data_IF_134252296297
#
_entry.id   IF_134252296297
#
_cell.length_a   1.000
_cell.length_b   1.000
_cell.length_c   1.000
_cell.angle_alpha   90.00
_cell.angle_beta   90.00
_cell.angle_gamma   90.00
#
_symmetry.space_group_name_H-M   'P 1'
#
loop_
_entity.id
_entity.type
_entity.pdbx_description
1 polymer ?
#
# COMPACT_ATOMS: atom_id res chain seq x y z
N UNK A 1 -0.01 -11.12 -21.44
CA UNK A 1 -0.20 -10.41 -20.51
C UNK A 1 -0.79 -11.26 -19.79
N UNK A 2 -0.01 -11.98 -18.36
CA UNK A 2 -0.97 -12.66 -17.78
C UNK A 2 -1.56 -11.67 -16.30
N UNK A 3 -2.53 -11.35 -16.37
CA UNK A 3 -3.21 -10.32 -15.36
C UNK A 3 -3.75 -11.79 -14.26
N UNK A 4 -2.45 -11.34 -13.40
CA UNK A 4 -3.34 -12.34 -12.01
C UNK A 4 -4.88 -12.11 -11.58
N UNK A 5 -5.47 -12.76 -11.21
CA UNK A 5 -6.73 -12.51 -10.97
C UNK A 5 -7.05 -12.20 -9.96
N UNK A 6 -7.99 -11.46 -9.52
CA UNK A 6 -7.91 -10.77 -8.23
C UNK A 6 -8.49 -11.39 -7.22
N UNK A 7 -8.73 -12.57 -6.99
CA UNK A 7 -8.44 -13.30 -6.08
C UNK A 7 -7.11 -13.46 -5.23
N UNK A 8 -6.00 -13.76 -6.14
CA UNK A 8 -4.73 -14.29 -6.16
C UNK A 8 -4.50 -12.61 -5.62
N UNK A 9 -4.13 -11.41 -6.35
CA UNK A 9 -3.92 -10.20 -5.59
C UNK A 9 -4.27 -9.61 -4.20
N UNK A 10 -5.46 -9.78 -4.10
CA UNK A 10 -6.39 -10.08 -2.50
C UNK A 10 -5.28 -10.99 -1.46
N UNK A 11 -5.30 -11.93 -2.41
CA UNK A 11 -4.40 -12.88 -0.88
C UNK A 11 -3.06 -12.57 -0.60
N UNK A 12 -2.22 -12.02 -1.91
CA UNK A 12 -0.77 -11.13 -1.77
C UNK A 12 -0.73 -9.98 -1.09
N UNK A 13 -1.91 -9.11 -1.31
CA UNK A 13 -2.16 -7.79 -0.30
C UNK A 13 -2.15 -8.36 1.15
N UNK A 14 -3.47 -9.23 1.28
CA UNK A 14 -3.40 -10.10 3.54
C UNK A 14 -1.63 -9.95 3.25
N UNK A 15 -1.03 -11.02 3.02
CA UNK A 15 0.02 -11.48 3.24
C UNK A 15 0.94 -10.36 3.60
N UNK A 16 0.95 -9.28 2.65
CA UNK A 16 1.91 -8.16 2.64
C UNK A 16 1.62 -6.79 3.71
N UNK A 17 0.10 -6.84 4.07
CA UNK A 17 -0.32 -6.22 4.94
C UNK A 17 -0.12 -6.87 6.23
N UNK A 18 -0.56 -8.09 6.78
CA UNK A 18 -0.31 -9.20 7.65
C UNK A 18 1.30 -8.73 8.16
N UNK A 19 2.52 -8.39 7.13
CA UNK A 19 3.82 -8.89 7.21
C UNK A 19 4.15 -7.13 7.76
N UNK A 20 3.58 -6.33 7.25
CA UNK A 20 3.62 -5.03 7.97
C UNK A 20 3.24 -4.56 8.63
N UNK A 21 1.97 -5.52 9.40
CA UNK A 21 1.51 -4.77 11.10
C UNK A 21 2.40 -5.72 12.28
N UNK A 22 2.49 -6.80 11.60
CA UNK A 22 3.75 -7.33 12.58
C UNK A 22 4.90 -7.01 13.02
N UNK A 23 5.91 -6.57 11.62
CA UNK A 23 6.71 -5.52 11.45
C UNK A 23 6.79 -4.29 12.47
N UNK A 24 5.48 -3.51 12.37
CA UNK A 24 5.32 -2.17 12.63
C UNK A 24 4.97 -2.47 14.61
N UNK A 25 4.49 -3.55 14.77
CA UNK A 25 4.40 -4.25 16.15
C UNK A 25 5.29 -4.21 16.84
N UNK A 26 6.88 -5.16 16.02
CA UNK A 26 7.88 -5.49 16.54
C UNK A 26 9.00 -3.96 16.79
N UNK A 27 8.60 -3.07 16.00
CA UNK A 27 9.71 -2.21 15.91
C UNK A 27 9.24 -1.10 16.80
N UNK A 28 7.92 -1.38 17.39
CA UNK A 28 7.14 -0.13 18.28
C UNK A 28 7.89 -0.75 19.81
N UNK A 29 8.20 -1.76 20.39
CA UNK A 29 9.34 -2.30 21.43
C UNK A 29 10.00 -2.04 21.31
N UNK A 30 10.96 -1.15 20.72
CA UNK A 30 12.21 -0.51 20.83
C UNK A 30 12.18 1.20 21.00
N UNK A 31 13.35 1.40 20.95
CA UNK A 31 13.34 2.95 21.38
C UNK A 31 13.63 3.31 19.91
N UNK A 32 13.04 4.65 19.73
CA UNK A 32 13.14 5.37 18.44
C UNK A 32 14.19 5.14 17.75
N UNK A 33 15.34 5.65 18.45
CA UNK A 33 16.72 5.19 17.81
C UNK A 33 17.02 6.33 16.77
N UNK A 34 17.09 7.28 17.20
CA UNK A 34 17.24 9.03 16.40
C UNK A 34 18.64 8.81 15.64
N UNK A 35 19.42 8.37 16.21
CA UNK A 35 20.94 8.22 15.62
C UNK A 35 21.24 6.92 14.92
N UNK A 36 20.20 5.65 15.08
CA UNK A 36 20.73 4.76 14.24
C UNK A 36 20.37 5.11 12.56
N UNK A 37 21.47 4.82 12.04
CA UNK A 37 21.49 4.73 10.42
C UNK A 37 20.77 3.63 9.90
N UNK A 38 19.79 4.43 9.45
CA UNK A 38 18.84 3.45 8.47
C UNK A 38 19.38 3.63 6.85
N UNK A 39 19.52 2.00 6.46
CA UNK A 39 20.31 1.74 5.38
C UNK A 39 19.48 2.36 3.69
N UNK A 40 19.89 3.02 3.29
CA UNK A 40 19.32 3.44 2.12
C UNK A 40 18.72 2.56 1.15
N UNK A 41 17.07 2.62 1.23
CA UNK A 41 16.37 1.60 0.63
C UNK A 41 16.51 1.82 -0.88
N UNK A 42 17.60 1.25 -1.32
CA UNK A 42 17.71 2.14 -3.81
C UNK A 42 15.91 1.64 -4.32
N UNK A 43 15.42 2.06 -4.59
CA UNK A 43 14.16 2.31 -5.38
C UNK A 43 13.30 1.89 -5.04
N UNK A 44 13.07 2.47 -3.57
CA UNK A 44 11.80 2.65 -3.00
C UNK A 44 11.61 4.41 -2.99
N UNK A 45 10.15 4.51 -3.04
CA UNK A 45 9.94 6.17 -3.39
C UNK A 45 10.06 6.49 -1.86
N UNK A 46 10.55 7.59 -2.66
CA UNK A 46 11.15 9.15 -1.43
C UNK A 46 9.89 9.31 0.00
N UNK A 47 8.61 9.22 -0.79
CA UNK A 47 7.49 10.00 0.54
C UNK A 47 7.22 8.73 1.10
N UNK A 48 7.24 7.30 0.86
CA UNK A 48 7.61 5.86 2.02
C UNK A 48 8.31 6.22 2.68
N UNK A 49 9.31 6.14 2.52
CA UNK A 49 10.90 6.60 3.69
C UNK A 49 10.64 8.10 4.37
N UNK A 50 10.07 9.00 3.91
CA UNK A 50 9.37 10.32 4.58
C UNK A 50 8.66 9.90 5.58
N UNK A 51 7.39 9.32 5.25
CA UNK A 51 5.95 8.84 6.26
C UNK A 51 6.58 8.31 7.12
N UNK A 52 7.75 7.46 6.96
CA UNK A 52 7.73 6.59 8.00
C UNK A 52 9.05 7.01 9.17
N UNK A 53 9.87 7.80 8.60
CA UNK A 53 10.88 8.28 9.38
C UNK A 53 9.95 9.89 10.39
N UNK A 54 8.94 9.66 9.71
CA UNK A 54 7.96 11.28 10.48
C UNK A 54 7.21 10.05 11.64
N UNK A 55 6.52 9.30 10.91
CA UNK A 55 5.74 8.33 12.29
C UNK A 55 6.84 7.34 13.36
N UNK A 56 7.79 7.44 12.81
CA UNK A 56 8.69 6.57 13.88
C UNK A 56 8.54 7.29 15.28
N UNK A 57 8.50 8.44 15.41
CA UNK A 57 7.92 9.27 16.49
C UNK A 57 7.01 8.57 17.56
N UNK A 58 6.04 8.89 16.64
CA UNK A 58 4.49 7.81 17.20
C UNK A 58 4.45 6.63 17.30
N UNK A 59 5.46 5.52 16.49
CA UNK A 59 5.35 4.33 16.74
C UNK A 59 6.48 3.62 17.95
N UNK A 60 7.75 4.52 18.19
CA UNK A 60 8.40 3.60 18.85
C UNK A 60 8.61 3.96 20.40
N UNK A 61 9.52 3.75 21.21
CA UNK A 61 9.20 4.67 22.46
C UNK A 61 10.64 5.60 22.19
N UNK A 62 10.41 6.58 23.14
CA UNK A 62 11.11 7.42 23.24
C UNK A 62 12.75 7.08 24.01
N UNK A 63 13.70 7.95 23.13
CA UNK A 63 14.93 7.50 23.78
C UNK A 63 15.90 6.94 22.39
N UNK A 64 17.43 6.56 22.77
CA UNK A 64 18.11 5.81 22.39
C UNK A 64 18.81 4.44 22.71
N UNK A 65 18.59 3.35 22.37
CA UNK A 65 19.70 1.92 22.86
C UNK A 65 20.19 1.77 21.62
N UNK A 66 21.95 2.22 21.95
CA UNK A 66 23.20 1.97 20.58
C UNK A 66 22.93 0.02 20.71
N UNK A 67 22.55 -0.55 21.50
CA UNK A 67 22.59 -1.93 21.74
C UNK A 67 21.51 -2.49 20.83
N UNK A 68 20.50 -2.10 20.21
CA UNK A 68 19.68 -2.69 19.34
C UNK A 68 19.48 -1.60 18.10
N UNK A 69 20.76 -0.91 17.85
CA UNK A 69 20.63 0.02 16.63
C UNK A 69 20.87 -1.35 15.32
N UNK A 70 21.10 -2.15 14.85
CA UNK A 70 21.84 -3.21 14.16
C UNK A 70 20.21 -3.58 13.80
N UNK A 71 19.55 -4.34 14.94
CA UNK A 71 18.33 -4.64 14.84
C UNK A 71 17.01 -3.39 14.17
N UNK A 72 17.31 -2.72 14.62
CA UNK A 72 16.54 -1.71 14.44
C UNK A 72 16.42 -1.28 12.70
N UNK A 73 17.73 -0.85 12.52
CA UNK A 73 18.09 -0.71 11.14
C UNK A 73 17.58 -1.41 10.17
N UNK A 74 17.65 -2.90 10.88
CA UNK A 74 17.34 -3.69 9.53
C UNK A 74 15.42 -4.20 9.59
N UNK A 75 14.65 -3.96 10.46
CA UNK A 75 13.54 -3.77 10.68
C UNK A 75 12.82 -2.65 10.23
N UNK A 76 13.55 -1.03 10.09
CA UNK A 76 13.06 0.00 9.46
C UNK A 76 13.48 -0.47 7.78
N UNK A 77 14.51 -0.88 7.53
CA UNK A 77 14.56 -1.34 5.59
C UNK A 77 13.38 -2.03 5.73
N UNK A 78 13.15 -3.17 6.28
CA UNK A 78 12.40 -4.32 5.53
C UNK A 78 10.55 -3.72 5.80
N UNK A 79 10.40 -2.56 6.80
CA UNK A 79 9.51 -2.28 6.70
C UNK A 79 9.21 -1.25 5.81
N UNK A 80 10.37 -0.47 5.31
CA UNK A 80 10.33 0.51 3.87
C UNK A 80 10.15 0.00 2.76
N UNK A 81 10.62 -1.15 2.82
CA UNK A 81 10.39 -2.07 1.54
C UNK A 81 9.47 -2.40 1.39
N UNK A 82 8.46 -3.54 2.59
CA UNK A 82 7.13 -4.08 2.37
C UNK A 82 5.96 -2.75 2.20
N UNK A 83 6.09 -1.73 2.91
CA UNK A 83 5.41 -0.82 2.46
C UNK A 83 5.53 -0.37 0.71
N UNK A 84 6.35 0.28 0.34
CA UNK A 84 6.60 0.33 -1.07
C UNK A 84 6.28 -0.62 -2.52
N UNK A 85 6.35 -1.75 -1.73
CA UNK A 85 5.94 -2.80 -2.47
C UNK A 85 4.50 -3.27 -2.56
N UNK A 86 3.84 -2.79 -0.89
CA UNK A 86 2.48 -2.90 -1.31
C UNK A 86 1.81 -1.51 -1.51
N UNK A 87 2.25 -0.73 -2.11
CA UNK A 87 1.52 0.41 -2.53
C UNK A 87 1.96 0.02 -3.98
N UNK A 88 3.11 -0.17 -4.44
CA UNK A 88 3.24 -0.65 -6.37
C UNK A 88 2.32 -2.08 -6.41
N UNK A 89 1.90 -2.50 -5.61
CA UNK A 89 0.88 -3.50 -5.95
C UNK A 89 -0.50 -2.67 -6.18
N UNK A 90 -0.62 -1.75 -6.10
CA UNK A 90 -2.02 -1.04 -6.79
C UNK A 90 -1.92 -0.78 -8.62
N UNK A 91 -0.93 -1.02 -8.65
CA UNK A 91 -0.99 -1.47 -10.59
C UNK A 91 -1.61 -2.66 -11.12
N UNK A 92 -1.24 -3.71 -10.29
CA UNK A 92 -1.99 -4.93 -10.79
C UNK A 92 -3.75 -4.91 -10.24
N UNK A 93 -3.49 -4.17 -9.09
CA UNK A 93 -5.08 -3.91 -8.42
C UNK A 93 -5.92 -3.46 -9.20
N UNK A 94 -5.70 -1.99 -9.90
CA UNK A 94 -6.27 -1.25 -10.99
C UNK A 94 -6.12 -1.95 -11.61
N UNK A 95 -5.53 -2.63 -12.83
CA UNK A 95 -5.69 -3.44 -14.32
C UNK A 95 -6.61 -4.37 -13.68
N UNK A 96 -7.05 -5.33 -12.60
CA UNK A 96 -7.68 -5.97 -12.25
C UNK A 96 -9.43 -5.77 -12.63
N UNK A 97 -9.32 -4.13 -11.68
CA UNK A 97 -9.99 -3.23 -11.50
C UNK A 97 -10.83 -2.78 -12.80
N UNK A 98 -9.82 -2.57 -14.38
CA UNK A 98 -10.42 -2.06 -15.29
C UNK A 98 -10.70 -3.16 -16.32
N UNK A 99 -10.14 -4.53 -15.99
CA UNK A 99 -10.46 -5.60 -16.87
C UNK A 99 -12.23 -5.78 -16.72
N UNK A 100 -12.29 -5.64 -15.20
CA UNK A 100 -13.85 -6.07 -14.56
C UNK A 100 -14.62 -5.07 -15.10
N UNK A 101 -14.24 -3.88 -14.93
CA UNK A 101 -15.14 -2.42 -15.03
C UNK A 101 -14.64 -1.30 -15.76
N UNK A 102 -14.82 -1.49 -17.23
CA UNK A 102 -13.68 -0.45 -18.55
C UNK A 102 -14.48 0.63 -17.93
N UNK A 103 -15.85 1.00 -17.27
CA UNK A 103 -16.58 2.21 -17.54
C UNK A 103 -15.59 3.50 -16.57
N UNK A 104 -14.50 2.95 -15.74
CA UNK A 104 -13.53 3.48 -15.07
C UNK A 104 -12.68 4.53 -15.99
N UNK A 105 -12.42 4.30 -17.40
CA UNK A 105 -11.64 5.08 -18.21
C UNK A 105 -12.37 6.57 -18.58
N UNK A 106 -14.05 6.24 -18.25
CA UNK A 106 -14.71 7.22 -19.29
C UNK A 106 -15.41 8.53 -17.90
N UNK A 107 -14.64 8.39 -16.91
CA UNK A 107 -15.39 9.21 -15.21
C UNK A 107 -14.35 9.86 -15.16
N UNK A 108 -14.80 11.14 -14.52
CA UNK A 108 -14.42 12.08 -13.71
C UNK A 108 -13.13 11.69 -12.76
N UNK A 109 -12.28 12.17 -12.40
CA UNK A 109 -11.14 11.93 -11.12
C UNK A 109 -11.95 11.83 -9.73
N UNK A 110 -12.76 12.68 -9.21
CA UNK A 110 -13.25 12.02 -8.51
C UNK A 110 -14.32 10.76 -8.49
N UNK A 111 -14.92 10.33 -9.69
CA UNK A 111 -15.79 9.52 -9.64
C UNK A 111 -14.56 8.32 -9.49
N UNK A 112 -13.73 8.57 -10.28
CA UNK A 112 -12.49 7.36 -10.56
C UNK A 112 -11.98 7.02 -9.19
N UNK A 113 -11.40 8.16 -8.48
CA UNK A 113 -11.60 7.90 -6.85
C UNK A 113 -12.26 7.00 -6.28
N UNK A 114 -13.12 7.62 -5.93
CA UNK A 114 -14.63 6.95 -5.67
C UNK A 114 -15.16 5.16 -5.91
N UNK A 115 -14.73 5.34 -7.52
CA UNK A 115 -14.59 3.97 -8.10
C UNK A 115 -13.71 2.96 -7.76
N UNK A 116 -12.43 3.27 -7.93
CA UNK A 116 -11.63 2.38 -7.36
C UNK A 116 -11.51 2.11 -5.99
N UNK A 117 -12.27 2.80 -4.71
CA UNK A 117 -12.70 2.74 -3.85
C UNK A 117 -13.34 1.66 -2.82
N UNK A 118 -13.15 0.81 -1.95
CA UNK A 118 -13.90 0.02 -1.50
C UNK A 118 -13.85 0.22 0.30
N UNK A 119 -14.63 1.04 0.91
CA UNK A 119 -14.30 1.24 1.91
C UNK A 119 -14.74 0.06 3.17
N UNK A 120 -15.50 -0.96 2.63
CA UNK A 120 -15.76 -1.93 3.41
C UNK A 120 -14.62 -2.50 3.54
N UNK A 121 -13.49 -2.52 2.64
CA UNK A 121 -12.71 -3.83 2.19
C UNK A 121 -11.32 -3.09 2.95
N UNK A 122 -11.19 -1.86 2.87
CA UNK A 122 -10.26 -1.05 3.64
C UNK A 122 -10.31 -1.22 4.85
N UNK A 123 -11.82 -1.12 5.83
CA UNK A 123 -11.99 -1.27 7.01
C UNK A 123 -11.61 -2.33 7.43
N UNK A 124 -12.01 -3.41 6.71
CA UNK A 124 -11.50 -4.49 7.10
C UNK A 124 -10.06 -5.47 7.19
N UNK A 125 -9.29 -4.98 6.65
CA UNK A 125 -7.79 -4.84 6.27
C UNK A 125 -7.52 -3.75 7.71
N UNK A 126 -7.56 -2.90 7.68
CA UNK A 126 -7.65 -1.72 9.18
C UNK A 126 -7.39 -2.99 10.34
N UNK A 127 -8.95 -3.57 10.43
CA UNK A 127 -9.20 -4.24 11.54
C UNK A 127 -8.42 -5.10 12.02
N UNK A 128 -7.61 -5.68 10.73
CA UNK A 128 -7.01 -6.97 10.80
C UNK A 128 -5.18 -6.56 11.36
N UNK A 129 -5.25 -5.67 10.51
CA UNK A 129 -3.88 -5.07 10.72
C UNK A 129 -3.71 -4.61 12.37
N UNK A 130 -5.01 -4.25 13.25
CA UNK A 130 -4.92 -3.87 14.20
C UNK A 130 -4.77 -4.60 15.02
N UNK A 131 -5.76 -6.06 15.04
CA UNK A 131 -5.38 -7.40 15.48
C UNK A 131 -4.35 -7.89 15.70
N UNK A 132 -3.10 -7.67 14.40
CA UNK A 132 -1.99 -8.34 14.08
C UNK A 132 -1.22 -7.51 15.24
N UNK A 133 -1.24 -6.34 15.26
CA UNK A 133 -0.36 -5.19 16.08
C UNK A 133 -0.30 -5.14 17.54
N UNK A 134 -1.92 -5.16 18.00
CA UNK A 134 -1.97 -5.04 19.48
C UNK A 134 -1.66 -6.21 20.31
N UNK A 135 -1.15 -6.98 20.05
CA UNK A 135 -0.28 -8.17 20.85
C UNK A 135 0.99 -7.20 21.65
N UNK A 136 1.15 -6.55 20.48
CA UNK A 136 2.61 -5.45 21.17
C UNK A 136 2.22 -4.31 22.08
N UNK A 137 1.32 -3.85 22.15
CA UNK A 137 1.04 -2.91 23.30
C UNK A 137 1.16 -1.36 22.52
N UNK A 138 0.74 -1.55 21.11
CA UNK A 138 0.57 -0.19 20.22
C UNK A 138 -0.61 0.31 20.22
N UNK A 139 -0.70 1.58 20.22
CA UNK A 139 -1.91 2.07 20.17
C UNK A 139 -2.72 1.78 18.66
N UNK A 140 -3.63 1.42 18.81
CA UNK A 140 -4.42 1.50 17.35
C UNK A 140 -4.92 2.27 16.51
N UNK A 141 -4.59 3.42 16.92
CA UNK A 141 -5.29 4.92 15.94
C UNK A 141 -3.83 4.73 15.30
N UNK A 142 -2.59 4.28 15.93
CA UNK A 142 -1.12 4.53 14.99
C UNK A 142 -1.19 3.42 13.82
N UNK A 143 -1.65 2.07 13.95
CA UNK A 143 -1.40 1.30 13.00
C UNK A 143 -2.74 1.85 12.31
N UNK A 144 -4.50 1.97 12.78
CA UNK A 144 -5.05 2.64 11.29
C UNK A 144 -4.58 3.51 10.64
N UNK A 145 -3.62 4.71 10.61
CA UNK A 145 -3.71 5.65 10.48
C UNK A 145 -2.12 5.37 9.36
N UNK A 146 -1.37 4.73 9.88
CA UNK A 146 -0.08 3.94 8.87
C UNK A 146 -1.44 3.14 7.88
N UNK A 147 -1.86 2.30 7.97
CA UNK A 147 -2.76 1.64 6.84
C UNK A 147 -3.62 2.48 6.20
N UNK A 148 -4.49 3.45 6.64
CA UNK A 148 -5.17 4.63 6.01
C UNK A 148 -4.06 5.44 4.86
N UNK A 149 -2.78 5.75 5.44
CA UNK A 149 -2.01 6.42 4.52
C UNK A 149 -1.79 5.48 3.20
N UNK A 150 -1.11 4.36 3.47
CA UNK A 150 -0.67 3.11 2.67
C UNK A 150 -2.21 3.08 1.44
N UNK A 151 -3.15 3.05 1.97
CA UNK A 151 -4.37 2.96 1.11
C UNK A 151 -4.87 4.29 0.31
N UNK A 152 -4.44 5.56 0.75
CA UNK A 152 -4.23 6.33 0.25
C UNK A 152 -3.43 6.53 -0.89
N UNK A 153 -1.94 6.12 -1.09
CA UNK A 153 -0.72 5.97 -1.31
C UNK A 153 -1.33 5.33 -2.44
N UNK A 154 -1.55 4.06 -2.16
CA UNK A 154 -1.81 2.96 -3.25
C UNK A 154 -3.09 3.97 -4.28
N UNK A 155 -4.24 4.23 -4.01
CA UNK A 155 -5.19 5.10 -4.27
C UNK A 155 -4.52 5.76 -5.51
N UNK A 156 -3.68 7.03 -5.30
CA UNK A 156 -3.04 7.85 -6.09
C UNK A 156 -2.13 7.13 -6.87
N UNK A 157 -1.89 5.90 -6.64
CA UNK A 157 -0.98 5.65 -7.97
C UNK A 157 -1.56 4.88 -8.68
N UNK A 158 -2.84 4.20 -8.21
CA UNK A 158 -4.04 3.59 -9.36
C UNK A 158 -4.65 4.57 -10.40
N UNK A 159 -4.94 6.01 -9.64
CA UNK A 159 -5.63 6.64 -10.44
C UNK A 159 -4.31 7.39 -11.48
N UNK A 160 -3.28 8.09 -11.30
CA UNK A 160 -2.14 8.35 -11.68
C UNK A 160 -1.98 7.26 -13.29
N UNK A 161 -1.91 5.86 -12.84
CA UNK A 161 -1.64 4.96 -13.77
C UNK A 161 -3.36 4.77 -14.71
N UNK A 162 -4.44 5.03 -14.84
CA UNK A 162 -5.53 5.12 -15.16
C UNK A 162 -4.95 6.40 -16.17
N UNK A 163 -4.79 7.46 -15.47
CA UNK A 163 -4.61 9.04 -16.17
C UNK A 163 -3.64 9.09 -17.51
N UNK A 164 -2.38 8.81 -16.90
CA UNK A 164 -1.55 8.20 -18.01
C UNK A 164 -1.69 7.25 -18.86
N UNK A 165 -2.60 6.18 -19.08
CA UNK A 165 -2.65 5.19 -20.18
C UNK A 165 -4.33 5.48 -20.25
N UNK A 166 -4.96 6.62 -20.19
CA UNK A 166 -6.28 6.18 -20.33
C UNK A 166 -6.76 6.07 -21.94
N UNK A 167 -5.84 6.71 -23.06
CA UNK A 167 -5.89 6.86 -24.54
C UNK A 167 -5.41 5.52 -25.19
N UNK A 168 -4.80 4.63 -24.16
CA UNK A 168 -4.26 3.69 -24.89
C UNK A 168 -4.86 2.58 -24.40
N UNK A 169 -5.20 2.49 -23.41
CA UNK A 169 -6.18 1.38 -22.20
C UNK A 169 -7.60 1.69 -23.04
N UNK A 170 -8.07 2.71 -23.72
CA UNK A 170 -9.47 2.87 -23.95
C UNK A 170 -9.70 2.60 -26.00
N UNK A 171 -8.32 2.45 -26.15
CA UNK A 171 -7.86 1.86 -27.25
C UNK A 171 -8.00 0.39 -27.60
N UNK A 172 -7.29 -0.53 -26.32
CA UNK A 172 -7.41 -1.75 -25.97
C UNK A 172 -8.94 -2.42 -25.80
N UNK A 173 -9.67 -1.66 -25.09
CA UNK A 173 -11.15 -1.99 -24.88
C UNK A 173 -11.72 -1.55 -26.19
N UNK A 174 -11.97 -0.70 -26.83
CA UNK A 174 -12.59 -0.63 -28.46
C UNK A 174 -12.37 -1.94 -29.00
N UNK A 175 -10.99 -2.33 -29.04
CA UNK A 175 -10.41 -3.55 -29.96
C UNK A 175 -11.03 -4.84 -29.56
N UNK A 176 -11.35 -4.72 -28.26
CA UNK A 176 -11.45 -6.03 -27.59
C UNK A 176 -13.07 -6.22 -27.67
N UNK A 177 -13.30 -5.04 -27.57
CA UNK A 177 -15.16 -4.83 -27.51
C UNK A 177 -16.02 -5.27 -29.28
N UNK A 178 -14.99 -4.87 -30.04
CA UNK A 178 -15.05 -4.68 -31.49
C UNK A 178 -14.65 -6.55 -31.64
N UNK A 179 -13.90 -7.39 -31.13
CA UNK A 179 -13.89 -8.55 -31.35
C UNK A 179 -14.51 -9.42 -30.86
N UNK A 180 -15.82 -8.51 -30.10
CA UNK A 180 -16.56 -9.74 -29.48
C UNK A 180 -18.00 -9.39 -30.10
N UNK A 181 -17.64 -8.36 -31.48
CA UNK A 181 -19.15 -8.20 -32.25
C UNK A 181 -20.03 -6.94 -31.37
N UNK A 182 -19.45 -6.28 -29.91
CA UNK A 182 -20.21 -4.89 -29.54
C UNK A 182 -19.26 -4.20 -30.16
N UNK A 183 -20.29 -3.37 -31.13
CA UNK A 183 -19.96 -2.17 -31.59
C UNK A 183 -20.25 -1.18 -30.37
N UNK A 184 -19.33 0.03 -29.87
CA UNK A 184 -19.50 1.14 -29.19
C UNK A 184 -19.62 2.29 -30.25
#
# INVERSE_FOLDING_TARGET
>A
MYSMALGEIRKRLDEIDASIADSLGKRSTYSVNSGAYIATVYGVNPDVTKFYMESRKKLCKPGEDSSTYKETALIDGELIALIDRRIKHGEDVVKAKLETNPYLLNVTDKRLENGLRDTKREDEVIKRAIGIASGYGIDNDIIADYFRWIMNETTRLEINYVNQNRSRLSLDVKRKLRKLGINL
#
